data_IF_623782856555
#
_entry.id   IF_623782856555
#
_cell.length_a   1.000
_cell.length_b   1.000
_cell.length_c   1.000
_cell.angle_alpha   90.00
_cell.angle_beta   90.00
_cell.angle_gamma   90.00
#
_symmetry.space_group_name_H-M   'P 1'
#
loop_
_entity.id
_entity.type
_entity.pdbx_description
1 polymer ?
#
# COMPACT_ATOMS: atom_id res chain seq x y z
N UNK A 1 5.04 17.84 -10.69
CA UNK A 1 4.10 18.46 -10.18
C UNK A 1 2.85 18.06 -10.25
N UNK A 2 1.99 17.05 -9.55
CA UNK A 2 0.51 16.66 -10.35
C UNK A 2 -0.30 17.22 -9.52
N UNK A 3 -1.88 17.30 -9.81
CA UNK A 3 -2.46 17.89 -9.21
C UNK A 3 -3.11 17.20 -7.68
N UNK A 4 -2.65 16.42 -7.18
CA UNK A 4 -3.00 15.89 -5.47
C UNK A 4 -1.80 16.25 -4.46
N UNK A 5 -2.50 16.31 -3.56
CA UNK A 5 -2.16 17.03 -2.42
C UNK A 5 -0.59 15.85 -2.19
N UNK A 6 0.70 16.86 -1.68
CA UNK A 6 1.45 16.24 -1.28
C UNK A 6 1.57 15.76 -0.19
N UNK A 7 0.79 15.05 0.86
CA UNK A 7 0.61 14.66 2.01
C UNK A 7 -1.26 13.82 2.15
N UNK A 8 -1.33 13.09 2.59
CA UNK A 8 -2.42 12.49 2.95
C UNK A 8 -2.35 11.76 4.27
N UNK A 9 -3.20 11.81 5.58
CA UNK A 9 -3.23 11.40 6.14
C UNK A 9 -5.03 10.79 6.66
N UNK A 10 -5.46 9.58 6.19
CA UNK A 10 -6.13 9.26 6.51
C UNK A 10 -6.82 8.10 7.78
N UNK A 11 -7.52 8.34 8.31
CA UNK A 11 -8.40 7.57 9.82
C UNK A 11 -9.76 6.63 9.24
N UNK A 12 -9.05 5.60 9.34
CA UNK A 12 -10.33 4.45 9.00
C UNK A 12 -11.00 3.50 10.22
N UNK A 13 -12.54 3.78 10.72
CA UNK A 13 -13.18 3.01 11.01
C UNK A 13 -13.76 1.84 10.56
N UNK A 14 -14.04 0.65 11.32
CA UNK A 14 -14.34 -0.39 10.78
C UNK A 14 -15.72 -0.54 11.83
N UNK A 15 -16.74 -1.61 11.59
CA UNK A 15 -17.59 -2.23 12.04
C UNK A 15 -17.20 -2.62 13.31
N UNK A 16 -16.58 -3.41 14.08
CA UNK A 16 -15.92 -3.79 14.90
C UNK A 16 -15.34 -2.43 16.16
N UNK A 17 -15.15 -1.61 15.27
CA UNK A 17 -14.81 -0.84 16.42
C UNK A 17 -13.17 -0.24 16.06
N UNK A 18 -12.29 -1.18 15.28
CA UNK A 18 -10.99 -1.02 14.78
C UNK A 18 -10.67 0.01 13.64
N UNK A 19 -9.56 0.92 14.40
CA UNK A 19 -9.17 1.80 13.72
C UNK A 19 -8.09 1.68 12.87
N UNK A 20 -7.28 2.38 11.89
CA UNK A 20 -6.42 2.28 11.05
C UNK A 20 -6.03 3.76 10.85
N UNK A 21 -5.07 3.99 10.88
CA UNK A 21 -4.37 5.30 10.45
C UNK A 21 -3.83 5.11 8.95
N UNK A 22 -3.73 5.39 7.80
CA UNK A 22 -2.73 5.29 6.86
C UNK A 22 -2.47 7.28 6.41
N UNK A 23 -1.26 6.96 6.65
CA UNK A 23 -0.12 8.41 6.24
C UNK A 23 0.68 8.14 5.02
N UNK A 24 0.51 8.95 4.05
CA UNK A 24 1.68 9.23 2.90
C UNK A 24 1.88 10.50 2.74
N UNK A 25 3.57 10.64 2.18
CA UNK A 25 4.07 11.71 1.36
C UNK A 25 4.70 11.51 0.57
N UNK A 26 4.14 12.44 -0.74
CA UNK A 26 5.19 12.67 -2.41
C UNK A 26 6.20 13.88 -2.02
N UNK A 27 6.94 14.20 -0.84
CA UNK A 27 7.82 15.01 -0.81
C UNK A 27 9.36 15.04 -1.10
N UNK A 28 9.83 15.72 -2.27
CA UNK A 28 11.22 15.39 -2.32
C UNK A 28 11.96 15.88 -0.83
N UNK A 29 13.53 15.31 -0.58
CA UNK A 29 14.18 16.13 0.46
C UNK A 29 13.61 15.58 1.66
N UNK A 30 12.86 15.02 2.18
CA UNK A 30 12.25 14.60 3.39
C UNK A 30 13.02 13.31 3.47
N UNK A 31 13.23 12.43 4.94
CA UNK A 31 13.63 11.60 5.66
C UNK A 31 12.32 10.36 5.17
N UNK A 32 12.81 9.55 4.85
CA UNK A 32 12.30 8.51 3.99
C UNK A 32 12.18 6.99 4.72
N UNK A 33 10.58 6.92 4.85
CA UNK A 33 10.47 5.34 5.68
C UNK A 33 9.39 4.73 5.60
N UNK A 34 9.18 3.52 5.59
CA UNK A 34 7.86 2.81 5.32
C UNK A 34 7.50 2.15 6.93
N UNK A 35 6.56 2.64 7.37
CA UNK A 35 6.25 1.98 8.98
C UNK A 35 4.88 1.46 8.89
N UNK A 36 4.69 -0.10 8.86
CA UNK A 36 3.24 -0.94 9.19
C UNK A 36 3.65 -1.30 10.86
N UNK A 37 2.75 -0.73 11.33
CA UNK A 37 2.49 -0.77 13.21
C UNK A 37 0.90 -1.17 13.22
N UNK A 38 1.31 -2.52 14.22
CA UNK A 38 -0.22 -3.03 14.72
C UNK A 38 -0.16 -2.63 16.19
N UNK A 39 -0.87 -1.95 16.63
CA UNK A 39 -0.71 -1.73 18.06
C UNK A 39 -1.57 -3.16 18.78
N UNK A 40 -1.27 -3.39 19.51
CA UNK A 40 -1.83 -4.40 20.46
C UNK A 40 -2.42 -3.78 22.11
N UNK A 41 -2.14 -4.82 22.79
CA UNK A 41 -2.68 -4.44 24.39
C UNK A 41 -1.50 -4.11 24.97
N UNK A 42 -0.24 -4.71 24.76
CA UNK A 42 0.83 -4.85 25.60
C UNK A 42 2.09 -4.61 24.83
N UNK A 43 1.83 -3.89 23.51
CA UNK A 43 3.01 -3.10 22.94
C UNK A 43 2.26 -3.13 21.75
N UNK A 44 3.63 -3.06 20.31
CA UNK A 44 2.93 -3.16 19.25
C UNK A 44 4.16 -4.22 18.20
N UNK A 45 3.22 -4.72 17.49
CA UNK A 45 4.46 -5.35 16.35
C UNK A 45 4.30 -4.28 15.07
N UNK A 46 6.05 -4.32 14.83
CA UNK A 46 6.16 -4.01 13.62
C UNK A 46 6.02 -5.01 12.67
N UNK A 47 5.68 -4.53 11.25
CA UNK A 47 5.73 -5.59 10.49
C UNK A 47 6.76 -5.52 9.74
N UNK A 48 7.87 -4.95 9.86
CA UNK A 48 9.21 -5.93 9.27
C UNK A 48 9.24 -7.22 10.18
N UNK A 49 9.35 -7.32 11.31
CA UNK A 49 9.21 -9.08 11.69
C UNK A 49 9.37 -8.32 13.74
N UNK A 50 9.70 -7.47 14.04
CA UNK A 50 9.67 -7.76 15.33
C UNK A 50 8.13 -7.14 16.43
N UNK A 51 9.02 -7.78 17.36
CA UNK A 51 7.51 -7.21 18.54
C UNK A 51 7.69 -6.08 19.61
N UNK A 52 7.48 -5.24 20.11
CA UNK A 52 7.77 -4.59 21.07
C UNK A 52 6.65 -4.32 22.32
N UNK A 53 7.40 -4.08 23.60
CA UNK A 53 6.85 -3.68 24.90
C UNK A 53 6.50 -1.99 24.30
N UNK A 54 5.50 -1.39 25.05
CA UNK A 54 5.46 0.25 25.35
C UNK A 54 6.12 0.95 25.59
N UNK A 55 7.36 0.66 26.11
CA UNK A 55 8.89 0.45 26.37
C UNK A 55 9.67 0.83 25.43
N UNK A 56 9.55 0.36 24.13
CA UNK A 56 10.17 -0.16 23.34
C UNK A 56 11.23 -1.29 23.55
N UNK A 57 11.33 -2.18 24.29
CA UNK A 57 12.10 -3.11 24.18
C UNK A 57 11.23 -4.49 23.31
N UNK A 58 12.11 -4.80 22.54
CA UNK A 58 11.80 -5.89 21.89
C UNK A 58 11.83 -7.19 22.58
N UNK A 59 10.03 -7.60 22.38
CA UNK A 59 10.22 -8.79 23.30
C UNK A 59 10.24 -9.99 22.02
N UNK A 60 10.15 -9.93 20.91
CA UNK A 60 10.51 -11.04 20.10
C UNK A 60 10.92 -10.37 18.77
N UNK A 61 12.03 -11.04 17.93
CA UNK A 61 12.68 -10.42 16.43
C UNK A 61 12.77 -12.19 15.78
N UNK A 62 11.93 -11.78 14.04
CA UNK A 62 11.74 -12.48 13.51
C UNK A 62 13.54 -13.47 13.64
N UNK A 63 13.63 -14.64 13.31
CA UNK A 63 15.23 -15.30 13.81
C UNK A 63 15.65 -15.50 11.51
N UNK A 64 16.37 -14.38 11.27
CA UNK A 64 16.92 -14.43 10.15
C UNK A 64 17.93 -15.06 10.02
N UNK A 65 17.83 -16.16 9.58
CA UNK A 65 18.86 -16.84 9.59
C UNK A 65 20.07 -16.60 8.46
N UNK A 66 21.28 -16.76 8.49
CA UNK A 66 22.45 -16.35 7.78
C UNK A 66 22.26 -16.99 6.36
N UNK A 67 22.69 -16.13 5.10
CA UNK A 67 22.35 -15.57 3.97
C UNK A 67 22.96 -17.09 3.22
N UNK A 68 22.47 -17.79 2.58
CA UNK A 68 22.68 -18.94 2.18
C UNK A 68 22.13 -20.32 3.01
N UNK A 69 21.52 -20.07 4.36
CA UNK A 69 21.14 -21.00 4.83
C UNK A 69 19.96 -21.60 4.09
N UNK A 70 19.74 -22.45 3.58
CA UNK A 70 18.43 -22.91 2.99
C UNK A 70 17.49 -24.63 3.76
N UNK A 71 18.05 -24.44 4.82
CA UNK A 71 17.52 -25.47 5.65
C UNK A 71 17.44 -25.25 6.78
N UNK A 72 17.31 -23.75 6.96
CA UNK A 72 16.63 -23.31 8.24
C UNK A 72 14.64 -23.10 7.75
N UNK A 73 13.98 -23.36 9.08
CA UNK A 73 12.56 -22.87 8.77
C UNK A 73 12.25 -21.81 8.48
N UNK A 74 13.12 -20.73 9.22
CA UNK A 74 13.04 -19.37 9.12
C UNK A 74 13.56 -18.24 7.93
N UNK A 75 13.34 -19.52 7.24
CA UNK A 75 13.82 -19.09 5.80
C UNK A 75 12.80 -18.01 5.14
N UNK A 76 13.35 -16.93 4.59
CA UNK A 76 12.30 -16.13 3.82
C UNK A 76 12.52 -15.67 2.70
N UNK A 77 11.69 -16.04 1.45
CA UNK A 77 12.26 -15.81 0.19
C UNK A 77 11.76 -14.45 0.08
N UNK A 78 12.61 -13.92 -0.76
CA UNK A 78 12.16 -12.34 -0.65
C UNK A 78 10.74 -12.58 -1.50
N UNK A 79 9.66 -11.45 -1.02
CA UNK A 79 8.38 -11.75 -1.26
C UNK A 79 7.91 -11.49 -2.49
N UNK A 80 9.10 -10.67 -3.62
CA UNK A 80 8.24 -10.61 -5.26
C UNK A 80 8.94 -11.46 -5.87
N UNK A 81 10.19 -12.31 -5.41
CA UNK A 81 10.69 -13.51 -6.12
C UNK A 81 9.48 -14.49 -5.51
N UNK A 82 8.37 -14.45 -4.70
CA UNK A 82 8.12 -15.58 -4.16
C UNK A 82 6.66 -15.31 -4.65
N UNK A 83 6.19 -13.65 -4.96
CA UNK A 83 4.63 -13.85 -5.61
C UNK A 83 4.99 -14.47 -7.04
N UNK A 84 6.03 -14.29 -7.98
CA UNK A 84 6.40 -14.63 -9.05
C UNK A 84 6.12 -16.32 -9.20
N UNK A 85 7.15 -16.84 -8.30
CA UNK A 85 7.24 -18.40 -7.92
C UNK A 85 5.84 -19.16 -8.00
N UNK A 86 4.97 -17.92 -7.26
CA UNK A 86 3.12 -18.38 -6.86
C UNK A 86 2.66 -18.25 -8.21
N UNK A 87 3.08 -17.23 -9.57
CA UNK A 87 2.06 -16.78 -10.77
C UNK A 87 2.70 -17.70 -11.27
N UNK A 88 3.94 -18.34 -11.14
CA UNK A 88 4.39 -19.27 -12.77
C UNK A 88 3.99 -20.82 -12.42
N UNK A 89 3.86 -21.38 -10.98
CA UNK A 89 3.74 -22.60 -10.12
C UNK A 89 1.85 -22.57 -10.61
N UNK A 90 1.55 -21.62 -10.57
CA UNK A 90 -0.38 -21.56 -10.48
C UNK A 90 -0.54 -21.65 -12.03
N UNK A 91 0.30 -21.36 -12.76
CA UNK A 91 -0.11 -21.64 -14.01
C UNK A 91 0.47 -22.80 -14.66
N UNK A 92 1.40 -23.63 -14.34
CA UNK A 92 1.92 -24.67 -14.74
C UNK A 92 1.07 -25.68 -13.89
N UNK A 93 0.77 -25.80 -12.57
CA UNK A 93 0.11 -26.81 -12.22
C UNK A 93 -1.70 -27.16 -12.11
N UNK A 94 -2.18 -25.74 -12.67
CA UNK A 94 -3.46 -25.27 -12.53
C UNK A 94 -4.27 -24.84 -11.32
N UNK A 95 -3.30 -25.25 -10.24
CA UNK A 95 -3.79 -24.23 -8.89
C UNK A 95 -3.41 -22.92 -8.63
N UNK A 96 -4.92 -22.48 -8.91
CA UNK A 96 -4.55 -20.60 -9.00
C UNK A 96 -4.50 -20.15 -8.16
N UNK A 97 -4.17 -19.01 -7.28
CA UNK A 97 -4.06 -18.42 -6.56
C UNK A 97 -5.36 -16.81 -6.74
N UNK A 98 -6.21 -16.81 -6.08
CA UNK A 98 -6.73 -15.73 -6.68
C UNK A 98 -7.20 -14.81 -5.17
N UNK A 99 -6.34 -13.38 -5.59
CA UNK A 99 -6.36 -12.24 -4.39
C UNK A 99 -7.57 -11.05 -5.03
N UNK A 100 -7.94 -11.67 -6.23
CA UNK A 100 -8.71 -10.08 -7.43
C UNK A 100 -9.33 -9.67 -6.10
N UNK A 101 -10.35 -10.10 -5.68
CA UNK A 101 -11.41 -9.80 -4.54
C UNK A 101 -10.85 -8.84 -3.61
N UNK A 102 -9.61 -8.81 -2.73
CA UNK A 102 -9.21 -8.43 -1.58
C UNK A 102 -8.56 -7.38 -2.45
N UNK A 103 -7.93 -7.45 -3.54
CA UNK A 103 -7.35 -6.50 -4.23
C UNK A 103 -8.07 -5.26 -4.57
N UNK A 104 -9.64 -5.50 -5.09
CA UNK A 104 -10.72 -4.56 -6.18
C UNK A 104 -11.07 -3.91 -4.08
N UNK A 105 -11.18 -4.55 -2.77
CA UNK A 105 -11.36 -3.67 -1.60
C UNK A 105 -10.25 -2.95 -1.40
N UNK A 106 -9.10 -3.47 -1.15
CA UNK A 106 -8.02 -2.66 -1.32
C UNK A 106 -8.02 -1.09 -1.80
N UNK A 107 -7.88 -1.16 -3.54
CA UNK A 107 -8.23 0.19 -4.10
C UNK A 107 -9.14 0.82 -3.77
N UNK A 108 -10.70 0.16 -3.39
CA UNK A 108 -11.78 0.61 -2.84
C UNK A 108 -11.66 1.67 -1.50
N UNK A 109 -10.73 1.09 -0.51
CA UNK A 109 -10.50 1.79 0.85
C UNK A 109 -9.36 3.21 0.23
N UNK A 110 -8.70 3.02 -0.63
CA UNK A 110 -7.74 3.71 -0.97
C UNK A 110 -8.85 5.38 -1.91
N UNK A 111 -9.69 4.45 -2.95
CA UNK A 111 -10.73 5.64 -3.12
C UNK A 111 -11.05 6.02 -1.95
N UNK A 112 -12.06 5.76 -1.25
CA UNK A 112 -12.48 5.96 -0.09
C UNK A 112 -12.14 7.27 0.46
N UNK A 113 -10.40 6.80 0.88
CA UNK A 113 -9.57 7.65 1.80
C UNK A 113 -9.25 9.10 1.09
N UNK A 114 -8.89 8.83 -0.30
CA UNK A 114 -8.69 10.27 -1.48
C UNK A 114 -10.34 10.81 -1.17
N UNK A 115 -11.36 10.70 -1.51
CA UNK A 115 -12.61 11.27 -1.37
C UNK A 115 -12.97 11.73 0.16
N UNK A 116 -12.45 11.26 0.92
CA UNK A 116 -12.80 11.81 2.47
C UNK A 116 -11.45 13.14 2.00
N UNK A 117 -10.30 12.90 2.21
CA UNK A 117 -9.59 13.68 2.27
C UNK A 117 -10.02 15.24 1.18
N UNK A 118 -9.98 14.95 0.09
CA UNK A 118 -10.30 15.86 -0.69
C UNK A 118 -11.85 16.77 -0.24
N UNK A 119 -13.20 15.98 0.27
CA UNK A 119 -13.78 16.62 0.65
C UNK A 119 -14.09 17.23 1.83
N UNK A 120 -12.95 16.91 3.08
CA UNK A 120 -13.27 16.79 4.42
C UNK A 120 -14.25 16.76 5.18
N UNK A 121 -14.87 15.38 4.69
CA UNK A 121 -15.91 14.76 5.46
C UNK A 121 -15.92 13.36 5.60
N UNK A 122 -16.38 12.76 6.80
CA UNK A 122 -16.15 11.45 6.58
C UNK A 122 -17.25 11.23 5.45
N UNK A 123 -16.93 9.67 4.88
CA UNK A 123 -17.12 8.80 3.73
C UNK A 123 -17.54 7.24 4.15
N UNK A 124 -18.79 7.13 3.95
CA UNK A 124 -18.64 5.62 4.09
C UNK A 124 -18.82 4.70 2.96
N UNK A 125 -18.39 3.00 3.59
CA UNK A 125 -18.06 2.34 2.19
C UNK A 125 -19.17 2.22 1.69
N UNK A 126 -20.81 1.98 1.79
CA UNK A 126 -21.98 2.19 0.89
C UNK A 126 -21.96 3.35 -0.02
N UNK A 127 -21.29 4.57 0.39
CA UNK A 127 -21.27 5.72 -0.29
C UNK A 127 -20.52 5.18 -1.81
N UNK A 128 -19.16 5.05 -1.08
CA UNK A 128 -18.31 4.76 -2.00
C UNK A 128 -18.47 3.72 -3.48
N UNK A 129 -19.27 2.31 -2.67
CA UNK A 129 -20.24 1.96 -3.69
C UNK A 129 -20.95 2.37 -4.48
N UNK A 130 -21.85 2.91 -4.04
CA UNK A 130 -22.71 3.63 -4.71
C UNK A 130 -23.16 4.98 -5.45
N UNK A 131 -21.26 5.33 -5.52
CA UNK A 131 -21.10 6.84 -6.37
C UNK A 131 -21.55 6.74 -7.79
N UNK A 132 -22.11 7.80 -8.04
CA UNK A 132 -22.34 8.19 -9.34
C UNK A 132 -21.02 8.96 -9.57
N UNK A 133 -19.92 9.34 -9.34
CA UNK A 133 -19.34 10.67 -9.72
C UNK A 133 -18.49 9.55 -10.64
N UNK A 134 -18.66 10.82 -11.60
CA UNK A 134 -17.59 10.42 -12.77
C UNK A 134 -16.19 11.78 -13.72
N UNK A 135 -15.43 11.11 -13.17
CA UNK A 135 -14.00 12.23 -12.88
C UNK A 135 -13.35 12.21 -14.41
N UNK A 136 -13.43 11.48 -15.54
CA UNK A 136 -13.15 10.82 -16.49
C UNK A 136 -13.88 12.11 -17.39
N UNK A 137 -13.33 11.77 -18.56
CA UNK A 137 -14.30 12.38 -20.25
C UNK A 137 -15.29 11.64 -20.83
N UNK A 138 -16.02 12.14 -21.45
CA UNK A 138 -17.45 11.40 -21.23
C UNK A 138 -17.30 10.53 -22.91
N UNK A 139 -15.74 11.19 -23.37
CA UNK A 139 -15.90 10.65 -24.41
C UNK A 139 -14.50 10.37 -24.83
N UNK A 140 -13.80 9.20 -25.03
CA UNK A 140 -12.82 9.03 -25.60
C UNK A 140 -12.50 9.14 -26.54
N UNK A 141 -11.05 10.02 -27.12
CA UNK A 141 -10.93 10.19 -28.77
C UNK A 141 -9.04 9.69 -28.46
N UNK A 142 -8.80 8.82 -28.94
CA UNK A 142 -7.25 8.63 -29.25
C UNK A 142 -6.79 9.77 -30.34
N UNK A 143 -5.31 10.14 -30.09
CA UNK A 143 -5.12 11.20 -31.15
C UNK A 143 -4.00 12.18 -29.81
N UNK A 144 -3.41 13.06 -30.48
CA UNK A 144 -2.74 13.85 -29.97
C UNK A 144 -3.50 14.87 -28.73
N UNK A 145 -3.58 14.82 -27.95
CA UNK A 145 -3.65 15.64 -26.83
C UNK A 145 -3.14 17.23 -26.99
N UNK A 146 -4.29 18.35 -27.31
CA UNK A 146 -3.53 19.92 -27.04
C UNK A 146 -3.56 20.30 -25.99
N UNK A 147 -2.42 21.16 -25.98
CA UNK A 147 -1.44 21.56 -24.57
C UNK A 147 -1.05 20.62 -23.70
N UNK A 148 -1.06 19.43 -24.03
CA UNK A 148 0.24 18.50 -23.29
C UNK A 148 1.09 18.01 -24.22
N UNK A 149 2.41 18.50 -23.64
CA UNK A 149 3.90 18.66 -23.86
C UNK A 149 3.78 17.35 -23.91
N UNK A 150 4.43 16.52 -25.66
CA UNK A 150 4.70 15.19 -25.52
C UNK A 150 6.25 14.95 -25.19
N UNK A 151 6.86 15.13 -24.51
CA UNK A 151 8.44 15.25 -23.71
C UNK A 151 7.73 14.32 -22.74
N UNK A 152 8.82 13.39 -22.95
CA UNK A 152 8.53 11.93 -21.70
C UNK A 152 9.54 12.98 -20.47
N UNK A 153 9.17 12.37 -19.58
CA UNK A 153 9.63 13.19 -18.22
C UNK A 153 10.52 12.00 -18.16
N UNK A 154 11.45 13.31 -17.40
CA UNK A 154 13.15 12.76 -17.25
C UNK A 154 12.72 12.10 -16.19
N UNK A 155 13.65 10.56 -16.42
CA UNK A 155 13.58 9.63 -15.32
C UNK A 155 14.52 10.35 -14.12
N UNK A 156 13.18 10.03 -12.77
CA UNK A 156 14.26 10.53 -11.66
C UNK A 156 15.45 10.36 -11.31
N UNK A 157 16.22 11.26 -10.63
CA UNK A 157 17.30 10.62 -10.01
C UNK A 157 17.43 10.19 -9.12
N UNK A 158 17.51 8.88 -8.46
CA UNK A 158 18.00 7.69 -7.50
C UNK A 158 18.35 9.15 -6.04
N UNK A 159 17.66 8.35 -5.55
CA UNK A 159 17.90 9.39 -3.89
C UNK A 159 19.44 8.61 -3.79
N UNK A 160 20.16 9.04 -3.93
CA UNK A 160 21.51 8.94 -3.00
C UNK A 160 21.22 8.62 -1.89
N UNK A 161 21.43 7.66 -1.08
CA UNK A 161 21.66 7.42 0.34
C UNK A 161 22.67 8.11 1.38
#
# INVERSE_FOLDING_TARGET
TGDQYDFFSIEYLYDNGMRTNCATRQIDGCNNGKVEQINCTNGYADASGKLYDWHGNIIWEYPYPEEGDTQSEWKVTNPFVQEHINLVAAIRSGNTVNDGEDQAYSTLVTIMGRMAAYTGKDITWDEVLNADLYLGPKTYVMGPVDNIPEIPPVAGVPHKE
#
